data_IF_579161198053
#
_entry.id   IF_579161198053
#
_cell.length_a   1.000
_cell.length_b   1.000
_cell.length_c   1.000
_cell.angle_alpha   90.00
_cell.angle_beta   90.00
_cell.angle_gamma   90.00
#
_symmetry.space_group_name_H-M   'P 1'
#
loop_
_entity.id
_entity.type
_entity.pdbx_description
1 polymer ?
#
# COMPACT_ATOMS: atom_id res chain seq x y z
N UNK A 1 -0.42 -4.12 -17.29
CA UNK A 1 -0.80 -4.51 -15.53
C UNK A 1 0.63 -3.73 -15.23
N UNK A 2 0.10 -2.98 -13.59
CA UNK A 2 1.37 -2.99 -13.30
C UNK A 2 1.88 -3.83 -12.11
N UNK A 3 3.11 -3.85 -11.58
CA UNK A 3 3.95 -4.88 -10.81
C UNK A 3 4.51 -3.36 -9.54
N UNK A 4 4.37 -4.59 -8.92
CA UNK A 4 5.00 -4.05 -7.31
C UNK A 4 5.61 -4.90 -6.76
N UNK A 5 7.04 -4.56 -6.59
CA UNK A 5 8.03 -5.41 -6.25
C UNK A 5 8.60 -4.81 -4.63
N UNK A 6 8.58 -5.31 -3.35
CA UNK A 6 9.15 -5.15 -2.23
C UNK A 6 10.57 -5.61 -2.31
N UNK A 7 11.79 -4.77 -2.49
CA UNK A 7 13.27 -5.08 -2.64
C UNK A 7 13.47 -5.62 -1.14
N UNK A 8 13.95 -6.50 -1.27
CA UNK A 8 14.89 -7.15 -0.25
C UNK A 8 16.30 -7.05 0.02
N UNK A 9 17.10 -7.12 -1.02
CA UNK A 9 18.58 -6.22 -1.47
C UNK A 9 18.58 -5.44 -2.28
N UNK A 10 19.69 -5.48 -3.47
CA UNK A 10 19.65 -4.59 -4.21
C UNK A 10 18.55 -3.96 -4.68
N UNK A 11 18.60 -2.47 -4.93
CA UNK A 11 17.81 -1.36 -5.64
C UNK A 11 18.14 -1.88 -7.14
N UNK A 12 17.42 -1.94 -7.80
CA UNK A 12 17.69 -1.97 -9.38
C UNK A 12 18.12 -0.20 -10.27
N UNK A 13 18.76 0.12 -10.83
CA UNK A 13 19.02 1.38 -11.28
C UNK A 13 17.69 1.61 -12.62
N UNK A 14 17.39 0.57 -12.53
CA UNK A 14 15.68 0.90 -13.68
C UNK A 14 14.43 0.40 -13.37
N UNK A 15 13.65 1.36 -13.33
CA UNK A 15 12.71 0.79 -12.51
C UNK A 15 11.65 2.37 -12.96
N UNK A 16 10.50 2.25 -13.21
CA UNK A 16 9.18 2.96 -13.59
C UNK A 16 9.51 4.11 -11.77
N UNK A 17 9.39 3.74 -11.11
CA UNK A 17 8.92 4.25 -10.16
C UNK A 17 9.64 3.76 -8.74
N UNK A 18 10.53 4.58 -7.95
CA UNK A 18 11.54 3.85 -6.69
C UNK A 18 10.82 4.38 -5.57
N UNK A 19 10.07 4.11 -4.74
CA UNK A 19 10.51 4.30 -2.79
C UNK A 19 11.43 3.64 -2.19
N UNK A 20 11.70 4.81 -1.67
CA UNK A 20 12.67 4.33 -0.56
C UNK A 20 12.27 4.67 0.94
N UNK A 21 12.50 4.14 1.85
CA UNK A 21 12.16 3.82 3.12
C UNK A 21 12.24 5.41 3.78
N UNK A 22 11.70 5.75 4.76
CA UNK A 22 11.91 7.27 5.33
C UNK A 22 11.17 7.09 6.59
N UNK A 23 11.99 7.73 7.94
CA UNK A 23 11.19 7.59 9.25
C UNK A 23 11.26 6.79 9.79
N UNK A 24 10.32 5.65 10.38
CA UNK A 24 10.04 4.64 10.74
C UNK A 24 10.59 3.63 10.21
N UNK A 25 10.38 3.73 8.99
CA UNK A 25 10.55 2.97 7.07
C UNK A 25 9.53 1.57 7.24
N UNK A 26 9.79 0.63 7.77
CA UNK A 26 8.90 -0.57 7.96
C UNK A 26 8.32 -1.02 9.22
N UNK A 27 7.11 -1.35 9.10
CA UNK A 27 6.19 -1.87 10.35
C UNK A 27 5.34 -2.97 10.09
N UNK A 28 5.23 -3.86 11.02
CA UNK A 28 4.48 -4.96 10.86
C UNK A 28 4.82 -6.44 10.45
N UNK A 29 6.46 -5.86 10.10
CA UNK A 29 7.39 -7.52 9.44
C UNK A 29 9.15 -6.87 10.13
N UNK A 30 9.86 -8.59 9.94
CA UNK A 30 10.77 -8.20 10.34
C UNK A 30 12.11 -8.52 9.74
N UNK A 31 11.41 -8.60 8.32
CA UNK A 31 12.58 -8.32 7.49
C UNK A 31 12.96 -7.30 6.53
N UNK A 32 14.45 -7.01 6.65
CA UNK A 32 14.80 -5.56 5.87
C UNK A 32 14.16 -5.50 4.90
N UNK A 33 13.13 -4.31 4.24
CA UNK A 33 12.78 -4.00 2.95
C UNK A 33 14.05 -2.74 2.38
N UNK A 34 15.03 -2.96 1.93
CA UNK A 34 15.41 -1.59 0.67
C UNK A 34 15.00 -0.54 -0.01
N UNK A 35 13.83 -1.19 -0.32
CA UNK A 35 12.97 -0.29 -1.31
C UNK A 35 11.34 -0.71 -1.87
N UNK A 36 10.78 -0.34 -2.68
CA UNK A 36 9.55 -0.42 -3.17
C UNK A 36 9.44 -0.11 -4.93
N UNK A 37 9.80 -0.88 -5.41
CA UNK A 37 9.93 -0.65 -7.02
C UNK A 37 8.77 -1.05 -7.77
N UNK A 38 8.50 -0.05 -8.44
CA UNK A 38 6.86 -0.14 -9.77
C UNK A 38 7.61 -0.17 -10.78
N UNK A 39 6.84 -1.06 -11.17
CA UNK A 39 7.69 -1.96 -12.52
C UNK A 39 6.87 -2.57 -13.87
N UNK A 40 7.34 -2.07 -14.88
CA UNK A 40 6.06 -2.68 -15.94
C UNK A 40 6.08 -4.13 -15.96
N UNK A 41 4.50 -4.61 -16.37
CA UNK A 41 4.53 -6.24 -16.60
C UNK A 41 5.40 -7.30 -16.86
N UNK A 42 6.19 -6.59 -18.04
CA UNK A 42 7.64 -7.44 -18.86
C UNK A 42 8.70 -6.91 -18.08
N UNK A 43 8.71 -6.11 -17.38
CA UNK A 43 10.15 -5.83 -16.96
C UNK A 43 11.01 -7.28 -16.03
N UNK A 44 12.08 -7.40 -16.35
CA UNK A 44 12.75 -8.90 -15.16
C UNK A 44 12.63 -8.47 -13.99
N UNK A 45 12.22 -9.51 -12.97
CA UNK A 45 11.65 -8.90 -11.60
C UNK A 45 13.40 -9.01 -10.62
N UNK A 46 13.69 -8.19 -9.78
CA UNK A 46 14.89 -7.94 -9.22
C UNK A 46 15.00 -9.22 -8.81
N UNK A 47 16.19 -9.64 -8.50
CA UNK A 47 16.64 -10.94 -7.42
C UNK A 47 15.86 -10.41 -6.08
N UNK A 48 15.58 -11.46 -5.40
CA UNK A 48 15.35 -10.99 -3.47
C UNK A 48 14.15 -10.73 -3.92
N UNK A 49 12.98 -10.17 -4.61
CA UNK A 49 11.90 -9.58 -4.83
C UNK A 49 10.92 -9.79 -4.50
N UNK A 50 10.26 -9.48 -3.25
CA UNK A 50 8.65 -10.27 -3.14
C UNK A 50 7.75 -9.01 -4.30
N UNK A 51 7.68 -9.63 -5.57
CA UNK A 51 6.50 -9.04 -6.41
C UNK A 51 4.95 -9.69 -6.78
N UNK A 52 4.26 -8.73 -7.13
CA UNK A 52 2.73 -8.94 -7.24
C UNK A 52 2.59 -8.02 -8.69
N UNK A 53 1.83 -8.50 -9.66
CA UNK A 53 0.77 -8.05 -10.10
C UNK A 53 -0.22 -7.63 -9.87
N UNK A 54 -0.78 -6.64 -10.23
CA UNK A 54 -1.72 -5.54 -9.55
C UNK A 54 -2.73 -4.51 -10.49
N UNK A 55 -3.76 -5.10 -10.05
CA UNK A 55 -5.10 -4.02 -10.82
C UNK A 55 -4.87 -2.82 -9.99
N UNK A 56 -4.45 -1.52 -10.61
CA UNK A 56 -4.49 -0.08 -10.46
C UNK A 56 -6.09 0.47 -10.12
N UNK A 57 -6.71 0.66 -8.96
CA UNK A 57 -7.69 1.11 -8.87
C UNK A 57 -7.43 2.71 -8.18
N UNK A 58 -7.20 3.52 -9.31
CA UNK A 58 -6.55 5.07 -8.92
C UNK A 58 -8.00 5.53 -7.99
N UNK A 59 -8.17 6.54 -6.83
CA UNK A 59 -9.08 6.90 -6.14
C UNK A 59 -9.22 8.05 -6.08
N UNK A 60 -8.09 9.40 -6.01
CA UNK A 60 -7.65 10.92 -6.06
C UNK A 60 -5.77 11.27 -6.23
N UNK A 61 -5.72 12.10 -6.57
CA UNK A 61 -4.85 12.98 -6.37
C UNK A 61 -5.11 14.74 -6.30
N UNK A 62 -4.49 15.11 -5.57
CA UNK A 62 -4.15 16.64 -5.65
C UNK A 62 -3.04 17.32 -5.55
N UNK A 63 -1.61 16.35 -5.95
CA UNK A 63 -1.33 16.97 -5.88
C UNK A 63 -0.17 17.59 -4.40
N UNK A 64 1.17 17.71 -4.93
CA UNK A 64 2.04 17.83 -3.82
C UNK A 64 2.36 16.70 -2.81
N UNK A 65 2.58 15.60 -3.02
CA UNK A 65 3.15 14.67 -2.01
C UNK A 65 4.62 14.54 -1.89
N UNK A 66 5.08 14.38 -0.65
CA UNK A 66 6.31 13.97 -0.05
C UNK A 66 6.71 12.85 0.09
N UNK A 67 5.37 12.31 1.19
CA UNK A 67 5.82 11.34 1.63
C UNK A 67 4.62 9.65 1.08
N UNK A 68 5.04 8.63 0.85
CA UNK A 68 3.87 7.88 1.01
C UNK A 68 4.02 6.73 1.64
N UNK A 69 2.57 6.28 2.40
CA UNK A 69 2.77 5.00 3.48
C UNK A 69 2.56 4.14 2.54
N UNK A 70 2.92 3.00 1.72
CA UNK A 70 2.63 1.97 0.84
C UNK A 70 2.08 1.19 2.25
N UNK A 71 1.09 -0.60 2.21
CA UNK A 71 0.70 -1.07 2.80
C UNK A 71 0.05 -2.07 2.03
N UNK A 72 0.78 -3.39 2.20
CA UNK A 72 0.59 -4.39 1.95
C UNK A 72 -0.42 -5.08 3.36
N UNK A 73 -1.51 -5.30 2.24
CA UNK A 73 -2.50 -5.46 3.32
C UNK A 73 -3.10 -7.01 3.08
N UNK A 74 -3.76 -7.72 3.94
CA UNK A 74 -4.80 -9.11 3.75
C UNK A 74 -5.88 -8.86 3.97
N UNK A 75 -6.58 -9.80 3.26
CA UNK A 75 -8.08 -9.64 3.40
C UNK A 75 -8.84 -10.15 4.81
N UNK A 76 -9.61 -9.71 5.28
CA UNK A 76 -10.34 -11.08 6.56
C UNK A 76 -10.79 -12.28 5.78
N UNK A 77 -10.41 -12.88 6.82
CA UNK A 77 -10.57 -14.30 6.42
C UNK A 77 -11.81 -15.12 6.07
N UNK A 78 -12.42 -14.12 6.23
CA UNK A 78 -14.39 -14.39 6.16
C UNK A 78 -14.48 -14.06 4.82
N UNK A 79 -13.77 -13.47 4.30
CA UNK A 79 -13.84 -13.01 2.64
C UNK A 79 -13.47 -13.58 1.74
N UNK A 80 -13.93 -13.72 0.72
CA UNK A 80 -13.28 -13.83 -0.56
C UNK A 80 -12.30 -13.01 -1.10
N UNK A 81 -11.90 -13.00 -2.25
CA UNK A 81 -10.60 -12.15 -2.92
C UNK A 81 -11.92 -10.81 -3.81
N UNK A 82 -12.23 -11.53 -4.12
CA UNK A 82 -13.48 -10.44 -5.15
C UNK A 82 -14.27 -9.78 -3.95
N UNK A 83 -15.00 -10.60 -2.97
CA UNK A 83 -15.79 -9.59 -1.50
C UNK A 83 -14.85 -8.75 -0.95
N UNK A 84 -13.54 -8.79 -0.81
CA UNK A 84 -12.25 -8.03 -0.47
C UNK A 84 -12.19 -6.65 -1.31
N UNK A 85 -12.02 -7.08 -3.16
CA UNK A 85 -11.68 -5.74 -3.98
C UNK A 85 -13.35 -4.97 -4.16
N UNK A 86 -14.25 -5.66 -3.84
CA UNK A 86 -15.80 -4.96 -3.91
C UNK A 86 -15.65 -3.82 -2.52
N UNK A 87 -15.60 -4.68 -1.97
CA UNK A 87 -15.57 -3.81 -0.18
C UNK A 87 -14.71 -2.42 -0.28
N UNK A 88 -13.66 -2.92 -0.74
CA UNK A 88 -12.57 -1.49 -0.75
C UNK A 88 -12.27 -0.64 -1.38
N UNK A 89 -13.20 -1.08 -2.71
CA UNK A 89 -13.42 0.14 -3.97
C UNK A 89 -14.82 0.36 -3.22
N UNK A 90 -15.53 0.10 -2.89
CA UNK A 90 -16.93 0.58 -3.14
C UNK A 90 -17.18 1.11 -1.48
N UNK A 91 -17.12 0.62 -0.70
CA UNK A 91 -17.19 0.88 0.74
C UNK A 91 -16.07 1.33 1.29
N UNK A 92 -14.64 0.98 1.33
CA UNK A 92 -14.15 2.26 2.21
C UNK A 92 -13.25 3.22 1.53
N UNK A 93 -13.28 3.33 -0.16
CA UNK A 93 -12.29 4.29 -0.46
C UNK A 93 -13.50 5.63 -0.51
N UNK A 94 -14.80 5.56 -0.30
CA UNK A 94 -15.87 6.79 -0.02
C UNK A 94 -15.43 7.21 1.20
N UNK A 95 -14.95 6.00 2.33
CA UNK A 95 -15.18 6.26 4.08
C UNK A 95 -13.61 7.49 4.14
N UNK A 96 -12.42 6.46 3.17
CA UNK A 96 -11.12 7.04 3.16
C UNK A 96 -11.59 8.36 2.18
N UNK A 97 -11.85 8.81 1.53
CA UNK A 97 -12.07 10.21 0.43
C UNK A 97 -12.89 11.10 1.35
N UNK A 98 -13.44 10.79 2.26
CA UNK A 98 -14.21 11.84 3.72
C UNK A 98 -13.43 11.86 4.63
N UNK A 99 -12.65 10.97 5.62
CA UNK A 99 -12.18 10.92 6.51
C UNK A 99 -10.54 11.10 6.82
N UNK A 100 -9.61 10.62 5.85
CA UNK A 100 -8.37 10.47 5.23
C UNK A 100 -8.10 11.66 4.42
N UNK A 101 -7.07 12.95 5.44
CA UNK A 101 -6.68 14.02 4.86
C UNK A 101 -5.71 14.30 4.04
N UNK A 102 -5.60 12.77 3.15
CA UNK A 102 -3.90 12.49 2.78
C UNK A 102 -4.64 12.86 0.73
N UNK A 103 -3.53 13.55 0.52
CA UNK A 103 -3.36 14.34 -0.92
C UNK A 103 -3.32 12.82 -2.29
N UNK A 104 -3.06 12.08 -2.08
CA UNK A 104 -3.57 11.01 -2.62
C UNK A 104 -3.52 10.02 -2.33
N UNK A 105 -4.50 9.17 -2.68
CA UNK A 105 -4.93 7.41 -2.79
C UNK A 105 -5.09 7.01 -3.85
N UNK A 106 -3.89 5.78 -3.70
CA UNK A 106 -4.17 4.58 -4.45
C UNK A 106 -4.56 3.16 -4.09
N UNK A 107 -5.62 2.59 -4.67
CA UNK A 107 -5.50 0.63 -4.30
C UNK A 107 -5.50 0.14 -5.48
N UNK A 108 -4.52 -0.90 -4.96
CA UNK A 108 -3.33 -2.39 -5.61
C UNK A 108 -4.12 -3.26 -5.33
N UNK A 109 -5.27 -3.73 -6.41
CA UNK A 109 -5.68 -5.14 -5.80
C UNK A 109 -4.57 -6.35 -6.91
N UNK A 110 -4.30 -7.11 -5.74
CA UNK A 110 -3.45 -8.27 -6.23
C UNK A 110 -4.26 -9.18 -7.03
N UNK A 111 -3.17 -9.23 -7.84
CA UNK A 111 -4.73 -10.10 -8.99
C UNK A 111 -3.45 -11.39 -9.50
N UNK A 112 -1.85 -11.22 -8.68
CA UNK A 112 -1.21 -12.38 -8.85
C UNK A 112 0.10 -12.17 -8.69
N UNK A 113 0.63 -13.47 -7.50
CA UNK A 113 1.22 -13.35 -6.64
C UNK A 113 2.65 -14.04 -7.79
N UNK A 114 3.60 -12.82 -8.47
CA UNK A 114 4.83 -13.34 -9.25
C UNK A 114 6.07 -14.30 -8.62
N UNK A 115 6.36 -13.95 -7.34
CA UNK A 115 7.46 -14.61 -6.24
C UNK A 115 7.10 -15.83 -5.86
N UNK A 116 7.13 -17.13 -5.61
CA UNK A 116 6.62 -18.06 -5.51
C UNK A 116 6.64 -17.55 -3.60
N UNK A 117 7.55 -17.36 -2.82
CA UNK A 117 8.02 -17.19 -1.52
C UNK A 117 7.21 -15.81 -0.72
N UNK A 118 7.30 -15.15 -1.89
CA UNK A 118 6.36 -13.91 -1.37
C UNK A 118 5.24 -14.09 -0.50
N UNK A 119 5.01 -13.22 0.78
CA UNK A 119 3.76 -13.30 1.44
C UNK A 119 2.29 -13.03 0.90
N UNK A 120 1.58 -13.92 1.47
CA UNK A 120 0.42 -13.94 0.89
C UNK A 120 -0.62 -12.29 1.20
N UNK A 121 -0.56 -11.79 -0.19
CA UNK A 121 -0.84 -10.73 0.29
C UNK A 121 -2.34 -10.25 -0.72
N UNK A 122 -2.99 -9.45 -0.28
CA UNK A 122 -4.42 -9.32 -1.29
C UNK A 122 -4.60 -7.83 -1.84
N UNK A 123 -4.00 -6.97 -1.33
CA UNK A 123 -4.26 -5.47 -1.64
C UNK A 123 -2.73 -4.56 -1.30
N UNK A 124 -2.48 -3.66 -2.37
CA UNK A 124 -1.50 -2.86 -1.86
C UNK A 124 -1.89 -1.50 -1.63
N UNK A 125 -2.08 -0.65 -0.70
CA UNK A 125 -2.79 0.76 -0.37
C UNK A 125 -1.20 1.78 -0.68
N UNK A 126 -1.41 2.62 -1.71
CA UNK A 126 -0.78 3.84 -1.67
C UNK A 126 -0.99 5.23 -0.96
N UNK A 127 -1.18 5.22 -0.17
CA UNK A 127 -1.16 7.05 0.89
C UNK A 127 -0.24 7.91 1.08
N UNK A 128 -0.70 8.81 -0.10
CA UNK A 128 0.30 10.05 0.09
C UNK A 128 0.10 11.30 0.90
N UNK A 129 1.20 11.82 1.61
CA UNK A 129 0.72 12.46 2.67
C UNK A 129 1.90 13.95 2.26
N UNK A 130 1.15 15.37 2.38
CA UNK A 130 1.74 16.69 2.52
C UNK A 130 3.80 16.52 2.97
N UNK A 131 3.32 16.33 4.05
CA UNK A 131 4.55 16.03 5.18
C UNK A 131 4.58 14.83 6.15
N UNK A 132 6.04 14.86 6.80
CA UNK A 132 5.81 13.73 7.82
C UNK A 132 5.24 14.03 8.90
N UNK A 133 4.74 15.31 9.54
CA UNK A 133 3.89 15.73 10.11
C UNK A 133 2.61 15.55 9.81
N UNK A 134 2.16 15.49 8.43
CA UNK A 134 0.56 14.67 8.18
C UNK A 134 0.32 13.46 8.31
N UNK A 135 1.66 12.45 8.15
CA UNK A 135 1.43 10.96 8.93
C UNK A 135 1.41 11.00 10.17
N UNK A 136 1.76 11.43 10.89
CA UNK A 136 2.28 11.19 12.24
C UNK A 136 0.38 12.18 13.09
N UNK A 137 0.28 12.90 12.63
CA UNK A 137 -0.87 13.89 13.39
C UNK A 137 -2.01 14.44 12.37
N UNK A 138 -2.17 14.19 11.47
CA UNK A 138 -3.30 14.31 10.03
C UNK A 138 -3.69 13.40 9.35
N UNK A 139 -3.28 12.10 9.70
CA UNK A 139 -4.35 11.10 9.05
C UNK A 139 -5.35 10.87 8.95
N UNK A 140 -6.14 11.42 9.89
CA UNK A 140 -7.57 11.46 9.85
C UNK A 140 -8.34 12.82 10.16
N UNK A 141 -8.94 12.80 9.92
CA UNK A 141 -10.30 14.55 9.68
C UNK A 141 -10.08 14.71 11.07
N UNK A 142 -10.76 13.73 12.10
CA UNK A 142 -11.02 13.92 13.40
C UNK A 142 -10.89 12.45 14.13
N UNK A 143 -11.01 12.86 15.79
CA UNK A 143 -11.24 11.25 16.37
C UNK A 143 -12.31 10.31 15.85
N UNK A 144 -13.77 10.95 15.54
CA UNK A 144 -14.62 10.33 14.79
C UNK A 144 -14.53 9.41 13.66
N UNK A 145 -13.75 10.00 12.84
CA UNK A 145 -13.57 9.97 11.28
C UNK A 145 -12.41 8.72 11.41
N UNK A 146 -11.34 8.83 12.53
CA UNK A 146 -10.82 7.64 12.64
C UNK A 146 -11.06 6.63 13.06
N UNK A 147 -12.48 6.86 13.95
CA UNK A 147 -13.12 5.55 14.60
C UNK A 147 -13.81 4.77 13.41
N UNK A 148 -14.50 5.23 12.51
CA UNK A 148 -15.25 5.23 11.78
C UNK A 148 -14.37 4.12 10.62
N UNK A 149 -12.89 5.05 10.25
CA UNK A 149 -12.30 3.84 9.55
C UNK A 149 -11.66 2.93 10.13
N UNK A 150 -11.42 2.83 11.24
CA UNK A 150 -10.85 1.44 12.23
C UNK A 150 -11.96 -0.01 12.08
N UNK A 151 -13.22 0.82 12.37
CA UNK A 151 -14.06 -0.35 11.88
C UNK A 151 -14.47 -0.79 11.36
N UNK A 152 -14.05 -0.17 10.26
CA UNK A 152 -14.27 -0.38 8.44
C UNK A 152 -13.01 -1.45 8.06
N UNK A 153 -11.96 -0.98 8.57
CA UNK A 153 -10.55 -2.01 8.26
C UNK A 153 -10.82 -3.50 8.89
N UNK A 154 -11.51 -3.30 10.15
CA UNK A 154 -11.44 -4.25 10.89
C UNK A 154 -12.71 -5.58 10.14
N UNK A 155 -13.45 -5.12 9.33
CA UNK A 155 -14.07 -5.73 8.51
C UNK A 155 -14.48 -6.80 7.60
N UNK A 156 -12.82 -5.67 6.85
CA UNK A 156 -12.64 -6.38 5.54
C UNK A 156 -10.66 -7.02 5.61
N UNK A 157 -10.36 -6.35 6.45
CA UNK A 157 -9.02 -6.72 6.88
C UNK A 157 -8.61 -7.17 7.88
N UNK A 158 -7.29 -8.23 7.65
CA UNK A 158 -6.69 -8.87 8.87
C UNK A 158 -5.49 -8.35 8.70
N UNK A 159 -5.59 -6.99 9.91
CA UNK A 159 -4.57 -5.97 9.76
C UNK A 159 -3.13 -6.79 10.16
N UNK A 160 -3.70 -7.67 11.43
CA UNK A 160 -1.74 -8.49 11.92
C UNK A 160 -1.03 -9.36 10.95
N UNK A 161 -1.70 -9.33 9.49
CA UNK A 161 -1.39 -9.81 8.74
C UNK A 161 -0.32 -9.14 7.87
N UNK A 162 -0.95 -8.12 7.69
CA UNK A 162 -0.35 -6.83 6.96
C UNK A 162 1.23 -5.99 7.36
N UNK A 163 1.75 -5.51 6.54
CA UNK A 163 2.73 -4.82 6.73
C UNK A 163 2.44 -3.56 5.89
N UNK A 164 3.81 -2.08 6.04
CA UNK A 164 3.61 -0.80 5.48
C UNK A 164 5.02 -0.42 5.83
N UNK A 165 4.92 0.45 4.79
CA UNK A 165 6.65 1.10 4.67
C UNK A 165 5.68 2.38 4.65
N UNK A 166 6.63 3.77 5.43
CA UNK A 166 7.02 5.22 5.39
C UNK A 166 7.74 5.52 3.97
N UNK A 167 7.61 5.68 2.72
CA UNK A 167 8.61 5.98 1.71
C UNK A 167 8.63 7.34 1.15
N UNK A 168 9.83 7.71 0.56
CA UNK A 168 9.63 8.88 -0.54
C UNK A 168 9.62 8.27 -2.13
N UNK A 169 9.43 8.59 -3.08
CA UNK A 169 9.94 8.32 -4.48
C UNK A 169 11.76 8.78 -4.41
N UNK A 170 11.98 8.16 -5.04
CA UNK A 170 13.56 8.66 -5.57
C UNK A 170 13.62 9.48 -6.20
#
# INVERSE_FOLDING_TARGET
MKVIAALLGAIPDDGDELYLPVGEGVTGRTERVAGIAVLRHDAPLPADAEAYAVDERFQWDKGGDTVTRISFVRRAPSMTHEQFADHWTNVHAPLARKHHPVVRYVQNVVVEKLTPDAPDVDGIAELSFRTMHDVYNRSYDSPAGAAIIRRDIQRFLDVPAGWRMLAKRA
#
